data_IF_595761131489
#
_entry.id   IF_595761131489
#
_cell.length_a   1.000
_cell.length_b   1.000
_cell.length_c   1.000
_cell.angle_alpha   90.00
_cell.angle_beta   90.00
_cell.angle_gamma   90.00
#
_symmetry.space_group_name_H-M   'P 1'
#
loop_
_entity.id
_entity.type
_entity.pdbx_description
1 polymer ?
#
# COMPACT_ATOMS: atom_id res chain seq x y z
N UNK A 1 -14.10 -34.81 -7.03
CA UNK A 1 -12.92 -33.22 -7.04
C UNK A 1 -14.06 -32.28 -6.10
N UNK A 2 -13.49 -31.62 -5.28
CA UNK A 2 -13.84 -31.51 -4.24
C UNK A 2 -14.40 -29.97 -4.39
N UNK A 3 -15.53 -29.61 -4.87
CA UNK A 3 -15.97 -27.80 -4.92
C UNK A 3 -15.33 -27.23 -3.12
N UNK A 4 -14.32 -26.71 -3.58
CA UNK A 4 -14.16 -26.02 -2.20
C UNK A 4 -15.10 -24.75 -2.27
N UNK A 5 -15.66 -24.86 -1.10
CA UNK A 5 -16.90 -23.49 -0.75
C UNK A 5 -15.54 -22.73 -0.70
N UNK A 6 -15.68 -21.59 -1.46
CA UNK A 6 -14.73 -20.52 -1.62
C UNK A 6 -15.31 -19.18 -1.25
N UNK A 7 -16.81 -19.14 -1.10
CA UNK A 7 -17.75 -18.14 -0.73
C UNK A 7 -17.79 -17.66 0.81
N UNK A 8 -17.38 -18.31 1.52
CA UNK A 8 -17.57 -17.64 3.24
C UNK A 8 -15.84 -17.39 3.34
N UNK A 9 -14.88 -18.19 2.09
CA UNK A 9 -13.21 -17.66 2.92
C UNK A 9 -12.77 -16.66 1.87
N UNK A 10 -13.33 -15.98 0.89
CA UNK A 10 -13.45 -14.86 0.11
C UNK A 10 -13.59 -13.60 0.99
N UNK A 11 -14.18 -13.51 1.64
CA UNK A 11 -15.07 -12.53 2.36
C UNK A 11 -13.93 -12.23 3.34
N UNK A 12 -13.59 -13.56 4.15
CA UNK A 12 -12.46 -13.43 5.44
C UNK A 12 -11.29 -12.96 4.76
N UNK A 13 -11.00 -13.31 3.72
CA UNK A 13 -9.67 -12.99 3.06
C UNK A 13 -9.54 -10.66 2.90
N UNK A 14 -10.58 -10.68 2.38
CA UNK A 14 -11.22 -9.42 1.53
C UNK A 14 -10.81 -8.75 3.00
N UNK A 15 -11.52 -8.91 3.97
CA UNK A 15 -11.87 -8.46 4.97
C UNK A 15 -10.25 -8.12 6.13
N UNK A 16 -9.19 -9.62 6.08
CA UNK A 16 -8.14 -9.77 6.25
C UNK A 16 -7.59 -8.27 5.79
N UNK A 17 -7.12 -8.60 4.38
CA UNK A 17 -6.64 -7.10 3.80
C UNK A 17 -6.72 -5.95 3.93
N UNK A 18 -7.97 -6.12 3.81
CA UNK A 18 -8.96 -4.19 4.40
C UNK A 18 -8.01 -4.21 5.69
N UNK A 19 -7.98 -4.97 6.68
CA UNK A 19 -7.94 -4.56 7.92
C UNK A 19 -6.50 -4.27 7.80
N UNK A 20 -5.23 -5.43 7.27
CA UNK A 20 -4.15 -4.91 6.90
C UNK A 20 -3.40 -3.95 6.14
N UNK A 21 -4.11 -3.42 5.37
CA UNK A 21 -4.47 -1.81 4.74
C UNK A 21 -4.33 -1.28 5.64
N UNK A 22 -5.39 -1.00 6.09
CA UNK A 22 -5.66 0.38 7.22
C UNK A 22 -4.38 0.14 8.35
N UNK A 23 -3.80 -0.87 8.98
CA UNK A 23 -3.19 -1.16 10.06
C UNK A 23 -1.81 -0.35 10.04
N UNK A 24 -1.29 -1.39 8.56
CA UNK A 24 -0.39 0.06 8.05
C UNK A 24 0.09 1.16 7.97
N UNK A 25 -1.22 1.65 7.13
CA UNK A 25 -1.62 3.07 7.64
C UNK A 25 -1.17 3.77 8.96
N UNK A 26 -1.88 2.94 10.01
CA UNK A 26 -1.64 3.58 11.28
C UNK A 26 -0.58 3.53 12.08
N UNK A 27 -0.03 2.34 11.59
CA UNK A 27 1.32 1.97 11.81
C UNK A 27 2.44 3.00 11.67
N UNK A 28 2.06 3.53 10.15
CA UNK A 28 3.53 4.71 9.64
C UNK A 28 2.82 5.76 10.46
N UNK A 29 1.67 5.92 10.93
CA UNK A 29 1.29 7.63 11.68
C UNK A 29 1.98 7.55 12.98
N UNK A 30 1.76 6.14 13.64
CA UNK A 30 2.26 6.06 14.75
C UNK A 30 3.50 6.17 14.99
N UNK A 31 4.52 5.22 13.73
CA UNK A 31 6.19 6.15 14.12
C UNK A 31 6.35 6.88 13.82
N UNK A 32 5.58 7.99 12.67
CA UNK A 32 5.84 9.56 12.10
C UNK A 32 6.28 10.41 13.69
N UNK A 33 4.94 9.96 14.30
CA UNK A 33 4.79 10.98 15.74
C UNK A 33 5.37 10.29 16.51
N UNK A 34 5.87 9.02 16.82
CA UNK A 34 6.90 8.56 17.94
C UNK A 34 8.21 9.17 17.64
N UNK A 35 8.47 9.37 16.41
CA UNK A 35 10.05 8.92 15.91
C UNK A 35 10.17 10.76 15.90
N UNK A 36 9.34 11.66 15.87
CA UNK A 36 9.28 12.89 15.53
C UNK A 36 10.18 14.01 16.89
N UNK A 37 9.31 12.97 18.01
CA UNK A 37 10.15 14.41 18.96
C UNK A 37 11.61 13.62 19.20
N UNK A 38 12.29 12.65 18.45
CA UNK A 38 13.14 12.05 18.68
C UNK A 38 14.16 12.08 17.57
N UNK A 39 13.85 12.89 16.67
CA UNK A 39 14.84 13.16 15.55
C UNK A 39 16.07 13.96 15.89
N UNK A 40 17.02 14.14 15.70
CA UNK A 40 17.95 14.95 15.99
C UNK A 40 18.05 16.34 15.30
N UNK A 41 18.04 17.55 16.00
CA UNK A 41 17.90 18.98 15.19
C UNK A 41 18.42 19.11 14.22
N UNK A 42 19.14 18.49 13.22
CA UNK A 42 19.58 18.08 11.82
C UNK A 42 18.93 17.37 11.09
N UNK A 43 18.00 17.75 10.12
CA UNK A 43 17.28 16.01 9.55
C UNK A 43 17.44 16.05 8.00
N UNK A 44 17.38 14.75 7.79
CA UNK A 44 18.05 14.52 6.16
C UNK A 44 16.84 15.18 5.68
N UNK A 45 16.74 15.23 4.61
CA UNK A 45 15.49 15.94 3.63
C UNK A 45 15.00 14.85 2.61
N UNK A 46 13.64 14.52 2.44
CA UNK A 46 12.56 14.11 1.82
C UNK A 46 13.64 13.53 0.14
N UNK A 47 14.25 14.48 -0.25
CA UNK A 47 15.49 14.47 -1.65
C UNK A 47 16.78 13.45 -0.66
N UNK A 48 17.01 13.30 0.33
CA UNK A 48 18.36 12.55 0.58
C UNK A 48 18.21 11.43 1.02
N UNK A 49 17.50 10.80 0.41
CA UNK A 49 16.91 9.34 0.86
C UNK A 49 17.84 8.53 0.54
N UNK A 50 18.10 8.97 -1.24
CA UNK A 50 19.02 7.99 -1.98
C UNK A 50 20.69 8.24 -1.62
N UNK A 51 21.04 9.62 -1.10
CA UNK A 51 22.92 9.79 -1.05
C UNK A 51 22.99 9.34 0.52
N UNK A 52 24.28 8.82 0.76
CA UNK A 52 25.07 9.06 1.76
C UNK A 52 25.48 10.81 2.36
N UNK A 53 25.45 11.28 1.76
CA UNK A 53 25.00 12.90 1.82
C UNK A 53 24.08 13.54 1.80
N UNK A 54 23.38 13.23 2.54
CA UNK A 54 22.50 13.63 2.68
C UNK A 54 21.80 15.24 3.34
N UNK A 55 21.72 15.67 2.53
CA UNK A 55 21.19 17.27 2.33
C UNK A 55 20.53 17.20 4.12
N UNK A 56 21.07 17.78 4.83
CA UNK A 56 20.14 17.81 6.30
C UNK A 56 19.81 19.50 6.49
N UNK A 57 18.48 19.37 6.48
CA UNK A 57 17.76 20.57 6.83
C UNK A 57 17.47 20.83 8.49
N UNK A 58 17.30 22.19 9.02
CA UNK A 58 16.42 22.15 10.49
C UNK A 58 15.27 21.57 10.35
N UNK A 59 15.08 20.47 11.81
CA UNK A 59 14.19 19.56 12.05
C UNK A 59 12.66 20.57 11.74
N UNK A 60 11.65 20.12 10.69
CA UNK A 60 10.70 21.02 10.79
C UNK A 60 9.69 19.72 10.30
N UNK A 61 8.31 20.34 10.49
CA UNK A 61 7.02 19.23 9.77
C UNK A 61 7.15 19.17 8.47
N UNK A 62 8.04 19.28 8.10
CA UNK A 62 8.47 18.77 6.45
C UNK A 62 8.87 17.12 6.62
N UNK A 63 8.98 16.80 7.73
CA UNK A 63 8.87 15.31 7.65
C UNK A 63 7.60 14.49 7.70
N UNK A 64 6.30 14.84 8.09
CA UNK A 64 4.97 14.31 7.97
C UNK A 64 4.86 14.41 6.67
N UNK A 65 5.32 15.06 5.64
CA UNK A 65 5.29 14.59 4.25
C UNK A 65 5.23 13.52 3.54
N UNK A 66 5.57 12.58 4.28
CA UNK A 66 5.37 10.85 3.68
C UNK A 66 4.58 10.17 4.16
N UNK A 67 3.64 10.28 5.63
CA UNK A 67 2.66 9.77 6.09
C UNK A 67 1.83 10.38 5.74
N UNK A 68 1.37 11.92 5.84
CA UNK A 68 0.40 12.44 4.43
C UNK A 68 0.58 11.97 3.18
N UNK A 69 1.42 12.17 2.57
CA UNK A 69 0.96 11.40 0.78
C UNK A 69 0.94 10.09 1.06
N UNK A 70 1.21 9.15 1.80
CA UNK A 70 0.54 7.80 1.89
C UNK A 70 -0.69 8.31 2.27
N UNK A 71 -1.24 8.79 3.06
CA UNK A 71 -2.36 8.96 3.29
C UNK A 71 -3.84 9.54 2.39
N UNK A 72 -3.04 10.65 1.51
CA UNK A 72 -3.92 10.82 -0.16
C UNK A 72 -3.39 9.90 -0.72
N UNK A 73 -2.40 8.80 -0.97
CA UNK A 73 -2.34 7.65 -2.09
C UNK A 73 -2.94 6.74 -1.92
N UNK A 74 -3.68 6.17 -0.74
CA UNK A 74 -4.10 5.37 -0.26
C UNK A 74 -5.75 5.30 -0.05
N UNK A 75 -5.67 6.93 0.42
CA UNK A 75 -7.68 7.05 -0.50
C UNK A 75 -7.58 7.09 -1.23
N UNK A 76 -6.89 7.97 -2.11
CA UNK A 76 -7.00 8.31 -4.09
C UNK A 76 -7.45 6.80 -4.37
N UNK A 77 -6.45 5.68 -3.86
CA UNK A 77 -6.31 4.35 -4.47
C UNK A 77 -7.79 3.39 -4.16
N UNK A 78 -7.70 3.78 -3.15
CA UNK A 78 -9.42 3.35 -2.49
C UNK A 78 -10.55 3.96 -3.65
N UNK A 79 -10.76 5.03 -3.16
CA UNK A 79 -11.69 5.63 -4.21
C UNK A 79 -11.64 5.50 -5.76
N UNK A 80 -10.62 5.27 -6.67
CA UNK A 80 -10.41 4.39 -7.76
C UNK A 80 -10.58 3.19 -7.41
N UNK A 81 -10.47 2.44 -6.81
CA UNK A 81 -10.90 0.69 -6.77
C UNK A 81 -12.74 1.39 -7.37
N UNK A 82 -12.87 1.41 -5.97
CA UNK A 82 -14.58 1.82 -5.75
C UNK A 82 -15.05 2.70 -7.05
N UNK A 83 -14.80 3.39 -8.16
CA UNK A 83 -14.89 4.20 -9.04
C UNK A 83 -14.80 2.91 -10.28
N UNK A 84 -14.10 1.88 -10.10
CA UNK A 84 -13.45 0.65 -11.29
C UNK A 84 -14.98 0.06 -10.82
N UNK A 85 -15.47 -0.26 -9.43
CA UNK A 85 -16.15 -1.25 -9.08
C UNK A 85 -17.41 -0.97 -9.43
N UNK A 86 -17.87 0.01 -9.12
CA UNK A 86 -19.15 0.89 -9.61
C UNK A 86 -19.11 0.20 -10.82
N UNK A 87 -18.78 0.83 -11.83
CA UNK A 87 -18.47 0.87 -13.20
C UNK A 87 -18.67 -1.10 -13.42
N UNK A 88 -17.78 -1.47 -13.14
CA UNK A 88 -17.93 -3.07 -13.49
C UNK A 88 -19.96 -3.67 -13.11
N UNK A 89 -20.60 -3.34 -12.37
CA UNK A 89 -22.06 -3.81 -11.66
C UNK A 89 -22.76 -3.23 -12.86
N UNK A 90 -22.23 -2.46 -13.74
CA UNK A 90 -23.07 -2.22 -14.82
C UNK A 90 -23.24 -2.37 -16.12
N UNK A 91 -23.22 -3.97 -16.46
CA UNK A 91 -23.42 -4.79 -17.49
C UNK A 91 -24.88 -4.86 -17.54
N UNK A 92 -26.01 -4.57 -18.52
CA UNK A 92 -27.44 -4.72 -18.90
C UNK A 92 -27.96 -5.65 -19.03
N UNK A 93 -29.42 -5.77 -18.50
CA UNK A 93 -30.23 -6.64 -18.42
C UNK A 93 -30.51 -7.69 -19.14
N UNK A 94 -29.40 -9.14 -19.47
CA UNK A 94 -29.66 -10.29 -19.79
C UNK A 94 -29.18 -11.48 -19.14
N UNK A 95 -29.72 -12.42 -18.85
CA UNK A 95 -29.07 -13.99 -17.98
C UNK A 95 -28.32 -13.80 -16.88
N UNK A 96 -29.64 -13.47 -15.89
CA UNK A 96 -29.06 -13.32 -14.74
C UNK A 96 -28.30 -14.50 -12.83
N UNK A 97 -28.61 -15.80 -13.43
CA UNK A 97 -27.98 -17.09 -12.58
C UNK A 97 -26.94 -17.21 -13.12
N UNK A 98 -25.80 -18.03 -14.20
CA UNK A 98 -24.99 -18.06 -14.38
C UNK A 98 -23.90 -16.89 -13.90
N UNK A 99 -24.14 -16.47 -15.02
CA UNK A 99 -23.13 -14.94 -14.88
C UNK A 99 -23.08 -13.99 -13.55
N UNK A 100 -24.13 -14.32 -12.65
CA UNK A 100 -23.91 -13.96 -11.21
C UNK A 100 -22.40 -14.12 -10.53
N UNK A 101 -22.79 -15.59 -10.31
CA UNK A 101 -21.88 -15.83 -9.79
C UNK A 101 -20.16 -15.95 -9.93
N UNK A 102 -20.05 -16.19 -11.83
CA UNK A 102 -18.89 -15.31 -12.20
C UNK A 102 -18.57 -14.04 -11.73
N UNK A 103 -19.72 -13.63 -12.28
CA UNK A 103 -19.29 -11.83 -11.52
C UNK A 103 -18.84 -11.59 -10.68
N UNK A 104 -19.33 -11.83 -9.44
CA UNK A 104 -19.09 -12.02 -8.04
C UNK A 104 -17.66 -12.53 -7.55
N UNK A 105 -17.25 -13.56 -8.71
CA UNK A 105 -15.91 -14.19 -8.20
C UNK A 105 -14.71 -13.16 -8.99
N UNK A 106 -14.88 -12.51 -9.83
CA UNK A 106 -14.27 -12.15 -10.49
C UNK A 106 -14.72 -10.04 -9.94
N UNK A 107 -15.14 -9.68 -9.14
CA UNK A 107 -15.70 -8.62 -8.14
C UNK A 107 -14.35 -9.09 -7.02
N UNK A 108 -14.58 -9.86 -6.61
CA UNK A 108 -14.06 -10.46 -5.34
C UNK A 108 -12.52 -10.52 -5.43
N UNK A 109 -11.94 -11.08 -6.82
CA UNK A 109 -10.51 -11.10 -7.14
C UNK A 109 -9.88 -9.70 -7.05
N UNK A 110 -10.89 -8.76 -7.63
CA UNK A 110 -10.22 -7.37 -8.20
C UNK A 110 -9.99 -6.73 -6.91
N UNK A 111 -11.02 -7.24 -5.87
CA UNK A 111 -11.17 -6.06 -4.50
C UNK A 111 -9.37 -6.87 -3.57
N UNK A 112 -9.04 -8.23 -4.15
CA UNK A 112 -8.37 -9.05 -3.14
C UNK A 112 -6.90 -8.09 -3.75
N UNK A 113 -6.75 -7.43 -5.32
CA UNK A 113 -6.04 -7.03 -5.94
C UNK A 113 -5.25 -5.88 -5.32
N UNK A 114 -7.18 -4.56 -5.26
CA UNK A 114 -6.60 -3.60 -5.07
C UNK A 114 -6.19 -3.66 -3.32
N UNK A 115 -6.73 -4.51 -2.53
CA UNK A 115 -6.08 -4.28 -1.28
C UNK A 115 -4.69 -4.84 -1.07
N UNK A 116 -4.21 -5.60 -2.00
CA UNK A 116 -2.62 -6.07 -1.67
C UNK A 116 -2.00 -5.15 -2.62
N UNK A 117 -2.22 -4.83 -3.39
CA UNK A 117 -1.47 -3.10 -3.73
C UNK A 117 -1.44 -2.20 -2.80
N UNK A 118 -2.63 -1.90 -2.31
CA UNK A 118 -2.78 -0.95 -0.78
C UNK A 118 -1.94 -1.52 0.11
N UNK A 119 -1.44 -2.67 0.39
CA UNK A 119 -0.69 -3.13 1.46
C UNK A 119 0.90 -2.57 0.69
N UNK A 120 1.28 -3.36 -0.63
CA UNK A 120 2.75 -3.16 -0.86
C UNK A 120 3.25 -1.42 -1.27
N UNK A 121 1.64 -0.77 -1.60
CA UNK A 121 1.52 0.83 -1.64
C UNK A 121 2.27 1.22 0.39
N UNK A 122 1.83 0.56 0.63
CA UNK A 122 1.60 1.29 2.22
C UNK A 122 3.16 0.82 2.50
N UNK A 123 3.81 -0.58 2.54
CA UNK A 123 5.12 -0.94 2.94
C UNK A 123 6.04 -0.14 2.38
N UNK A 124 5.82 0.35 1.27
CA UNK A 124 7.17 1.26 0.15
C UNK A 124 7.26 2.78 1.24
N UNK A 125 6.01 3.08 1.17
CA UNK A 125 6.32 4.37 2.15
C UNK A 125 6.37 4.34 3.49
N UNK A 126 5.90 3.16 4.39
CA UNK A 126 6.88 2.44 5.75
C UNK A 126 8.24 2.08 5.43
N UNK A 127 8.56 1.50 4.41
CA UNK A 127 10.40 1.43 3.74
C UNK A 127 10.78 3.13 3.77
N UNK A 128 10.33 4.02 3.16
CA UNK A 128 10.62 5.21 2.62
C UNK A 128 10.99 5.63 3.86
N UNK A 129 10.15 6.03 4.88
CA UNK A 129 10.01 6.81 6.07
C UNK A 129 10.88 6.29 7.00
N UNK A 130 11.00 4.94 7.20
CA UNK A 130 11.65 3.94 8.01
C UNK A 130 13.48 4.31 7.56
N UNK A 131 13.60 4.64 6.64
CA UNK A 131 14.89 5.03 6.07
C UNK A 131 15.64 6.58 6.28
N UNK A 132 14.45 7.34 6.23
CA UNK A 132 14.12 8.58 6.40
C UNK A 132 15.20 8.89 8.28
N UNK A 133 14.30 7.93 8.89
CA UNK A 133 14.06 8.16 10.18
C UNK A 133 15.84 7.91 10.42
N UNK A 134 16.29 6.26 9.57
CA UNK A 134 17.71 5.99 10.16
C UNK A 134 18.74 6.80 9.60
N UNK A 135 18.68 7.37 8.58
CA UNK A 135 19.65 8.54 7.58
C UNK A 135 19.56 9.66 8.66
N UNK A 136 18.76 9.90 9.30
CA UNK A 136 18.74 11.49 10.12
C UNK A 136 19.20 10.87 11.25
N UNK A 137 19.26 9.89 11.91
CA UNK A 137 20.03 9.05 12.95
C UNK A 137 21.49 8.70 13.01
N UNK A 138 21.78 8.64 11.34
CA UNK A 138 23.62 8.72 10.56
C UNK A 138 23.23 6.92 11.02
N UNK A 139 22.58 5.80 11.52
CA UNK A 139 22.26 5.01 11.14
C UNK A 139 22.19 3.86 9.89
N UNK A 140 21.97 4.62 8.83
CA UNK A 140 21.95 4.11 7.38
C UNK A 140 22.52 5.39 6.52
N UNK A 141 23.14 4.79 5.49
CA UNK A 141 23.32 5.41 4.29
C UNK A 141 22.49 5.81 3.02
N UNK A 142 21.35 5.61 3.33
CA UNK A 142 20.53 5.84 1.95
C UNK A 142 19.42 4.56 2.47
N UNK A 143 18.57 4.22 0.96
CA UNK A 143 17.37 3.38 1.05
C UNK A 143 18.12 2.23 1.00
N UNK A 144 17.67 1.13 1.26
CA UNK A 144 18.39 -0.51 1.24
C UNK A 144 17.44 -0.93 -0.31
N UNK A 145 17.88 -0.56 -1.45
CA UNK A 145 18.31 -0.56 -3.18
C UNK A 145 17.50 -1.99 -3.29
N UNK A 146 17.66 -2.84 -2.38
CA UNK A 146 17.36 -4.73 -2.98
C UNK A 146 15.97 -4.74 -2.46
N UNK A 147 15.66 -3.97 -1.10
CA UNK A 147 14.74 -4.35 -0.77
C UNK A 147 13.00 -3.59 -1.38
N UNK A 148 13.52 -2.20 -2.07
CA UNK A 148 13.10 -1.27 -2.62
C UNK A 148 12.51 -1.90 -3.75
N UNK A 149 13.48 -2.35 -4.59
CA UNK A 149 13.28 -2.90 -5.82
C UNK A 149 12.16 -4.60 -5.77
N UNK A 150 12.39 -4.72 -4.70
CA UNK A 150 11.57 -6.11 -4.63
C UNK A 150 10.47 -5.39 -4.69
N UNK A 151 9.85 -4.90 -3.40
CA UNK A 151 8.49 -4.09 -3.35
C UNK A 151 7.75 -3.68 -4.54
N UNK A 152 8.83 -3.28 -5.21
CA UNK A 152 8.20 -2.45 -6.65
C UNK A 152 8.05 -4.00 -7.89
N UNK A 153 8.58 -4.84 -7.66
CA UNK A 153 8.91 -6.16 -8.67
C UNK A 153 7.50 -6.97 -8.05
N UNK A 154 7.41 -6.70 -7.17
CA UNK A 154 6.37 -7.85 -6.41
C UNK A 154 5.07 -6.92 -6.86
N UNK A 155 4.73 -5.62 -6.38
CA UNK A 155 3.46 -4.81 -6.85
C UNK A 155 3.30 -4.82 -8.67
N UNK A 156 4.43 -5.24 -9.29
CA UNK A 156 4.19 -5.11 -10.60
C UNK A 156 3.80 -6.57 -11.27
N UNK A 157 4.45 -7.67 -10.52
CA UNK A 157 4.24 -9.12 -10.64
C UNK A 157 2.30 -9.35 -10.12
N UNK A 158 2.15 -8.63 -9.25
CA UNK A 158 0.39 -8.94 -9.03
C UNK A 158 -0.50 -8.20 -10.46
N UNK A 159 0.07 -7.89 -11.41
CA UNK A 159 -0.65 -7.27 -12.39
C UNK A 159 -0.73 -8.36 -13.31
N UNK A 160 0.37 -9.08 -13.74
CA UNK A 160 0.19 -10.28 -14.48
C UNK A 160 -0.44 -11.48 -13.70
N UNK A 161 0.23 -11.93 -12.50
CA UNK A 161 -0.46 -13.16 -11.47
C UNK A 161 -2.05 -12.88 -11.38
N UNK A 162 -2.72 -12.06 -11.50
CA UNK A 162 -3.95 -11.62 -11.53
C UNK A 162 -4.64 -11.89 -12.95
N UNK A 163 -4.27 -11.66 -13.74
CA UNK A 163 -4.83 -12.32 -15.35
C UNK A 163 -4.18 -13.36 -15.75
N UNK A 164 -3.98 -14.23 -15.13
CA UNK A 164 -4.01 -15.63 -15.27
C UNK A 164 -4.66 -16.70 -14.86
N UNK A 165 -4.96 -15.80 -13.45
CA UNK A 165 -5.60 -16.46 -12.56
C UNK A 165 -7.41 -16.26 -12.94
#
# INVERSE_FOLDING_TARGET
>A
MRRLRFGASGNKVLALLAFASWLLLVVSWVMSVYAYPRLPEKVAFWTSVWSAEAARGERSAAFFVYPIAQTVFFLAFLALAKVIFIRAIRPGFQDRSLQNEGNERLLGLKKEVAYLGLIFLNLVFIHLQTTLILVSHGLAKGVNRFYFAMLLVVLLMLIPYYRVR
#
